data_IF_263216727955
#
_entry.id   IF_263216727955
#
_cell.length_a   1.000
_cell.length_b   1.000
_cell.length_c   1.000
_cell.angle_alpha   90.00
_cell.angle_beta   90.00
_cell.angle_gamma   90.00
#
_symmetry.space_group_name_H-M   'P 1'
#
loop_
_entity.id
_entity.type
_entity.pdbx_description
1 polymer ?
#
# COMPACT_ATOMS: atom_id res chain seq x y z
N UNK A 1 -13.15 30.05 -24.32
CA UNK A 1 -11.73 29.22 -23.74
C UNK A 1 -11.96 28.72 -21.97
N UNK A 2 -13.01 29.81 -21.32
CA UNK A 2 -13.54 29.57 -19.92
C UNK A 2 -14.31 28.02 -19.72
N UNK A 3 -15.01 27.83 -20.27
CA UNK A 3 -15.65 26.26 -20.17
C UNK A 3 -14.44 24.85 -19.90
N UNK A 4 -13.69 25.76 -21.12
CA UNK A 4 -13.05 24.27 -21.24
C UNK A 4 -11.94 24.25 -19.82
N UNK A 5 -11.59 25.65 -19.62
CA UNK A 5 -10.64 25.37 -18.02
C UNK A 5 -11.46 24.90 -16.92
N UNK A 6 -12.55 24.96 -16.77
CA UNK A 6 -13.45 24.14 -15.87
C UNK A 6 -13.67 23.10 -15.67
N UNK A 7 -13.78 22.24 -17.26
CA UNK A 7 -13.41 20.79 -17.55
C UNK A 7 -12.45 20.31 -17.01
N UNK A 8 -11.03 21.36 -16.84
CA UNK A 8 -9.66 20.58 -16.70
C UNK A 8 -9.34 20.76 -14.77
N UNK A 9 -10.05 21.38 -14.31
CA UNK A 9 -9.88 22.09 -13.03
C UNK A 9 -10.19 20.22 -12.11
N UNK A 10 -11.15 19.47 -12.33
CA UNK A 10 -11.24 18.28 -11.65
C UNK A 10 -10.16 17.38 -11.99
N UNK A 11 -10.02 16.80 -13.33
CA UNK A 11 -8.29 15.78 -13.15
C UNK A 11 -6.82 16.36 -12.65
N UNK A 12 -7.23 17.96 -12.61
CA UNK A 12 -6.23 18.75 -12.80
C UNK A 12 -5.87 18.29 -10.80
N UNK A 13 -6.59 18.46 -10.24
CA UNK A 13 -7.23 18.36 -8.06
C UNK A 13 -6.47 17.07 -8.23
N UNK A 14 -7.13 16.30 -8.85
CA UNK A 14 -7.37 14.45 -8.77
C UNK A 14 -5.83 14.10 -8.89
N UNK A 15 -4.60 14.81 -10.21
CA UNK A 15 -3.32 14.54 -10.17
C UNK A 15 -2.85 15.22 -8.96
N UNK A 16 -3.12 16.25 -8.48
CA UNK A 16 -2.26 16.98 -7.47
C UNK A 16 -2.82 15.99 -6.23
N UNK A 17 -3.63 15.51 -6.05
CA UNK A 17 -3.91 14.66 -5.02
C UNK A 17 -3.51 13.70 -4.85
N UNK A 18 -3.29 12.22 -5.86
CA UNK A 18 -2.73 11.23 -6.17
C UNK A 18 -0.94 11.69 -5.81
N UNK A 19 -0.65 12.69 -6.68
CA UNK A 19 1.07 13.30 -6.57
C UNK A 19 1.20 12.99 -4.73
N UNK A 20 0.46 13.80 -4.45
CA UNK A 20 0.47 14.60 -2.76
C UNK A 20 0.37 13.30 -2.01
N UNK A 21 -0.08 12.69 -1.87
CA UNK A 21 -0.34 11.16 -1.44
C UNK A 21 0.88 10.06 -1.65
N UNK A 22 0.97 10.11 -2.84
CA UNK A 22 2.35 9.26 -2.92
C UNK A 22 3.95 9.75 -2.07
N UNK A 23 3.29 11.38 -2.53
CA UNK A 23 4.83 12.14 -1.88
C UNK A 23 4.74 12.05 -0.39
N UNK A 24 3.99 12.08 -0.01
CA UNK A 24 3.31 11.96 1.97
C UNK A 24 4.04 10.63 1.97
N UNK A 25 3.35 9.41 1.70
CA UNK A 25 3.76 8.20 2.27
C UNK A 25 5.39 8.04 2.20
N UNK A 26 6.02 8.62 1.17
CA UNK A 26 7.21 8.40 1.62
C UNK A 26 8.31 9.11 1.98
N UNK A 27 7.95 10.58 2.36
CA UNK A 27 8.15 11.19 3.52
C UNK A 27 7.98 10.86 4.75
N UNK A 28 6.69 10.09 5.10
CA UNK A 28 5.85 9.45 6.28
C UNK A 28 7.25 8.27 6.79
N UNK A 29 7.05 7.25 5.79
CA UNK A 29 7.68 6.25 5.60
C UNK A 29 9.02 5.99 6.12
N UNK A 30 9.60 6.84 5.02
CA UNK A 30 11.07 6.57 4.71
C UNK A 30 11.72 7.86 5.34
N UNK A 31 11.34 9.06 5.61
CA UNK A 31 12.00 9.91 6.58
C UNK A 31 11.55 10.04 7.56
N UNK A 32 10.36 9.54 8.22
CA UNK A 32 10.41 9.52 9.76
C UNK A 32 9.34 10.74 10.15
N UNK A 33 9.78 11.87 9.32
CA UNK A 33 9.03 13.65 9.35
C UNK A 33 7.82 13.08 9.69
N UNK A 34 7.40 14.11 11.07
CA UNK A 34 6.19 14.47 11.63
C UNK A 34 5.24 14.62 10.58
N UNK A 35 5.89 15.83 9.56
CA UNK A 35 4.67 16.20 8.36
C UNK A 35 4.31 15.89 7.72
N UNK A 36 4.47 14.08 7.69
CA UNK A 36 3.46 13.46 6.27
C UNK A 36 2.25 13.14 6.76
N UNK A 37 1.48 13.07 8.35
CA UNK A 37 0.27 13.13 8.75
C UNK A 37 -0.60 14.40 7.85
N UNK A 38 -0.43 15.36 8.35
CA UNK A 38 -1.03 16.67 7.33
C UNK A 38 -0.64 16.48 6.03
N UNK A 39 -0.30 16.14 5.33
CA UNK A 39 0.40 16.02 4.25
C UNK A 39 -0.47 15.30 3.63
N UNK A 40 -0.86 13.84 4.32
CA UNK A 40 -1.86 12.75 4.06
C UNK A 40 -3.43 13.37 4.02
N UNK A 41 -3.33 14.13 5.09
CA UNK A 41 -4.90 14.61 5.37
C UNK A 41 -5.19 15.70 4.15
N UNK A 42 -4.09 16.37 4.05
CA UNK A 42 -4.25 17.35 2.85
C UNK A 42 -4.43 16.62 1.42
N UNK A 43 -3.44 15.61 1.08
CA UNK A 43 -3.87 15.12 -0.43
C UNK A 43 -5.27 14.41 -0.23
N UNK A 44 -5.79 13.93 0.83
CA UNK A 44 -6.87 13.59 0.44
C UNK A 44 -7.95 14.04 0.55
N UNK A 45 -8.32 15.71 1.54
CA UNK A 45 -9.04 16.36 1.24
C UNK A 45 -9.22 17.25 -0.61
N UNK A 46 -7.74 17.11 -1.13
CA UNK A 46 -7.58 17.32 -2.21
C UNK A 46 -8.33 16.61 -3.61
N UNK A 47 -8.04 15.26 -2.98
CA UNK A 47 -8.51 14.05 -4.07
C UNK A 47 -10.09 14.14 -3.55
N UNK A 48 -10.59 14.66 -2.19
CA UNK A 48 -11.86 14.55 -2.24
C UNK A 48 -12.33 15.33 -3.27
N UNK A 49 -12.30 16.23 -3.48
CA UNK A 49 -12.52 17.73 -3.58
C UNK A 49 -12.27 17.42 -5.44
N UNK A 50 -11.17 16.85 -5.57
CA UNK A 50 -10.99 16.36 -6.90
C UNK A 50 -12.19 15.59 -7.08
N UNK A 51 -12.38 13.95 -6.69
CA UNK A 51 -13.60 13.38 -6.84
C UNK A 51 -14.95 13.96 -6.83
N UNK A 52 -15.03 15.13 -6.17
CA UNK A 52 -16.39 16.14 -6.30
C UNK A 52 -16.40 16.82 -7.30
N UNK A 53 -15.55 17.27 -8.01
CA UNK A 53 -15.52 18.20 -9.40
C UNK A 53 -15.26 17.34 -10.59
N UNK A 54 -14.79 16.28 -10.08
CA UNK A 54 -15.18 15.30 -11.47
C UNK A 54 -16.32 14.59 -11.43
N UNK A 55 -17.12 14.77 -10.48
CA UNK A 55 -18.65 14.32 -10.38
C UNK A 55 -19.40 14.77 -11.90
N UNK A 56 -19.83 14.18 -12.99
CA UNK A 56 -20.05 14.58 -14.11
C UNK A 56 -21.58 15.02 -13.52
N UNK A 57 -21.74 16.31 -14.09
CA UNK A 57 -23.05 16.49 -14.50
C UNK A 57 -23.78 15.24 -15.47
N UNK A 58 -24.45 14.71 -15.24
CA UNK A 58 -24.82 13.19 -16.22
C UNK A 58 -25.62 14.11 -17.30
N UNK A 59 -25.48 13.34 -18.32
CA UNK A 59 -25.82 13.89 -19.87
C UNK A 59 -25.20 14.77 -20.48
N UNK A 60 -23.89 14.22 -21.17
CA UNK A 60 -23.76 14.75 -22.70
C UNK A 60 -22.85 13.73 -23.35
N UNK A 61 -24.06 12.64 -23.64
CA UNK A 61 -23.65 11.38 -24.80
C UNK A 61 -22.68 12.11 -25.86
N UNK A 62 -21.71 11.82 -25.85
CA UNK A 62 -21.02 11.49 -27.30
C UNK A 62 -20.90 9.61 -27.37
N UNK A 63 -21.83 9.49 -28.07
CA UNK A 63 -21.87 8.17 -28.70
C UNK A 63 -19.85 7.29 -28.96
N UNK A 64 -20.15 6.74 -28.51
CA UNK A 64 -19.28 4.93 -29.23
C UNK A 64 -20.00 3.70 -29.22
N UNK A 65 -21.37 3.98 -30.16
CA UNK A 65 -21.88 2.72 -30.20
C UNK A 65 -22.85 3.51 -31.54
N UNK A 66 -22.87 2.63 -32.94
CA UNK A 66 -22.22 1.28 -33.16
C UNK A 66 -22.04 1.32 -34.72
N UNK A 67 -21.02 0.63 -35.65
CA UNK A 67 -21.71 -0.12 -37.11
C UNK A 67 -20.75 -1.16 -36.90
N UNK A 68 -21.55 -2.19 -36.74
CA UNK A 68 -22.18 -3.04 -37.29
C UNK A 68 -22.00 -4.17 -38.03
N UNK A 69 -21.71 -5.70 -37.92
CA UNK A 69 -22.18 -6.77 -38.59
C UNK A 69 -21.09 -7.83 -38.76
N UNK A 70 -21.54 -9.25 -37.42
CA UNK A 70 -22.16 -10.16 -37.72
C UNK A 70 -21.72 -11.82 -38.45
N UNK A 71 -21.87 -12.04 -38.14
CA UNK A 71 -21.29 -13.86 -37.54
C UNK A 71 -21.25 -14.89 -38.17
N UNK A 72 -20.22 -16.09 -37.89
CA UNK A 72 -20.00 -17.42 -38.06
C UNK A 72 -19.50 -18.59 -37.08
N UNK A 73 -20.17 -18.79 -36.76
CA UNK A 73 -19.83 -20.51 -36.24
C UNK A 73 -20.72 -21.54 -36.83
N UNK A 74 -20.28 -22.25 -36.65
CA UNK A 74 -19.04 -23.42 -35.86
C UNK A 74 -18.42 -24.41 -37.01
N UNK A 75 -17.38 -24.87 -36.41
CA UNK A 75 -16.59 -26.19 -37.05
C UNK A 75 -16.16 -27.16 -35.75
N UNK A 76 -16.16 -28.47 -36.06
CA UNK A 76 -16.27 -29.48 -35.25
C UNK A 76 -15.24 -30.12 -35.85
N UNK A 77 -14.27 -31.16 -34.90
CA UNK A 77 -13.43 -32.43 -35.23
C UNK A 77 -12.72 -32.54 -33.34
N UNK A 78 -12.40 -33.28 -32.16
CA UNK A 78 -12.38 -34.84 -32.96
C UNK A 78 -10.85 -34.85 -32.58
N UNK A 79 -10.11 -35.68 -31.74
CA UNK A 79 -10.66 -36.61 -30.49
C UNK A 79 -9.34 -37.40 -30.13
N UNK A 80 -8.50 -37.48 -29.17
CA UNK A 80 -8.20 -38.58 -28.29
C UNK A 80 -7.69 -38.82 -27.16
N UNK A 81 -8.39 -40.13 -27.04
CA UNK A 81 -7.89 -40.49 -25.11
C UNK A 81 -6.82 -41.72 -25.95
N UNK A 82 -5.52 -41.88 -24.21
CA UNK A 82 -5.26 -43.01 -24.74
C UNK A 82 -4.93 -43.15 -22.89
N UNK A 83 -5.67 -43.84 -22.62
CA UNK A 83 -5.79 -45.12 -20.98
C UNK A 83 -4.39 -45.65 -20.89
N UNK A 84 -3.62 -45.21 -19.88
CA UNK A 84 -3.78 -46.38 -19.07
C UNK A 84 -2.76 -47.38 -19.07
N UNK A 85 -1.69 -47.73 -17.85
CA UNK A 85 -1.53 -48.99 -17.00
C UNK A 85 -0.79 -48.72 -16.25
N UNK A 86 -1.21 -49.65 -14.81
CA UNK A 86 -0.97 -48.84 -13.52
C UNK A 86 0.36 -49.93 -12.67
N UNK A 87 1.92 -49.60 -11.74
CA UNK A 87 2.18 -50.64 -10.96
C UNK A 87 2.58 -49.42 -10.21
N UNK A 88 1.73 -49.20 -8.74
CA UNK A 88 2.43 -49.16 -7.69
C UNK A 88 1.47 -48.52 -6.91
N UNK A 89 1.20 -50.03 -5.64
CA UNK A 89 0.16 -49.51 -4.52
C UNK A 89 0.12 -48.18 -4.10
N UNK A 90 -0.98 -46.82 -4.51
CA UNK A 90 -1.74 -46.23 -3.51
C UNK A 90 -3.05 -46.42 -4.21
N UNK A 91 -3.52 -46.84 -3.11
CA UNK A 91 -5.39 -46.49 -3.46
C UNK A 91 -5.67 -45.10 -3.70
N UNK A 92 -5.19 -44.59 -4.78
CA UNK A 92 -5.96 -43.24 -5.16
C UNK A 92 -7.45 -43.18 -4.59
N UNK A 93 -7.43 -42.69 -3.43
CA UNK A 93 -8.85 -42.24 -2.70
C UNK A 93 -9.27 -41.25 -4.22
N UNK A 94 -10.80 -41.09 -4.48
CA UNK A 94 -11.02 -40.25 -5.24
C UNK A 94 -10.91 -38.98 -4.67
N UNK A 95 -9.97 -38.29 -4.65
CA UNK A 95 -9.73 -36.86 -3.95
C UNK A 95 -10.96 -35.83 -4.40
N UNK A 96 -11.36 -35.20 -3.61
CA UNK A 96 -12.37 -33.96 -3.89
C UNK A 96 -11.52 -32.70 -4.21
N UNK A 97 -11.92 -32.13 -5.21
CA UNK A 97 -10.81 -30.80 -5.62
C UNK A 97 -10.78 -30.12 -4.67
N UNK A 98 -11.36 -29.90 -3.08
CA UNK A 98 -10.71 -29.33 -1.99
C UNK A 98 -9.51 -30.03 -1.48
N UNK A 99 -9.43 -31.70 -1.41
CA UNK A 99 -8.41 -32.43 -1.23
C UNK A 99 -7.15 -32.11 -2.36
N UNK A 100 -7.61 -32.56 -3.54
CA UNK A 100 -6.47 -32.12 -4.07
C UNK A 100 -5.81 -30.55 -4.17
N UNK A 101 -6.63 -29.23 -3.97
CA UNK A 101 -5.71 -28.19 -3.53
C UNK A 101 -4.93 -28.24 -1.97
N UNK A 102 -5.29 -29.33 -1.25
CA UNK A 102 -5.18 -29.36 0.35
C UNK A 102 -3.62 -29.68 0.30
N UNK A 103 -3.38 -30.86 -0.71
CA UNK A 103 -2.49 -31.94 -1.13
C UNK A 103 -1.14 -30.78 -1.87
N UNK A 104 -1.77 -30.27 -3.03
CA UNK A 104 -0.68 -29.21 -3.42
C UNK A 104 -0.38 -27.78 -2.18
N UNK A 105 -1.07 -27.80 -1.50
CA UNK A 105 -0.78 -26.38 -0.48
C UNK A 105 0.34 -27.27 0.23
N UNK A 106 -0.62 -28.61 0.93
CA UNK A 106 0.73 -29.35 1.52
C UNK A 106 2.10 -29.91 0.90
N UNK A 107 2.71 -29.76 -0.21
CA UNK A 107 3.43 -29.87 -1.08
C UNK A 107 4.13 -28.99 -1.11
N UNK A 108 3.53 -27.68 -1.63
CA UNK A 108 3.85 -26.31 -2.10
C UNK A 108 4.63 -26.10 -0.62
N UNK A 109 3.94 -26.16 0.79
CA UNK A 109 4.70 -26.01 2.21
C UNK A 109 6.10 -26.78 2.59
N UNK A 110 6.20 -27.94 1.99
CA UNK A 110 7.32 -28.79 2.15
C UNK A 110 8.75 -28.15 1.36
N UNK A 111 8.33 -27.21 1.20
CA UNK A 111 9.62 -26.19 0.04
C UNK A 111 9.45 -24.80 0.62
N UNK A 112 8.95 -24.34 1.64
CA UNK A 112 9.13 -23.45 1.93
C UNK A 112 10.03 -23.13 3.06
N UNK A 113 10.77 -22.54 2.89
CA UNK A 113 12.17 -22.74 4.18
C UNK A 113 11.83 -21.35 4.96
N UNK A 114 11.55 -21.53 6.10
CA UNK A 114 11.53 -20.69 7.38
C UNK A 114 13.06 -19.54 7.13
N UNK A 115 12.33 -18.32 6.73
CA UNK A 115 13.31 -17.23 6.46
C UNK A 115 14.13 -16.96 8.34
N UNK A 116 15.69 -17.16 8.19
CA UNK A 116 16.52 -17.12 9.42
C UNK A 116 15.62 -16.17 9.93
N UNK A 117 15.68 -15.42 11.18
CA UNK A 117 15.27 -14.26 11.44
C UNK A 117 16.64 -13.58 11.38
N UNK A 118 16.39 -12.54 10.60
CA UNK A 118 17.53 -11.75 10.35
C UNK A 118 17.02 -10.64 10.81
N UNK A 119 18.39 -10.32 11.89
CA UNK A 119 18.57 -8.86 12.76
C UNK A 119 19.13 -7.77 11.66
N UNK A 120 18.13 -6.71 11.26
CA UNK A 120 18.24 -5.67 10.39
C UNK A 120 19.18 -4.74 11.20
N UNK A 121 19.22 -4.21 12.18
CA UNK A 121 20.61 -3.84 12.71
C UNK A 121 20.99 -3.83 13.65
N UNK A 122 22.29 -4.95 13.53
CA UNK A 122 23.01 -5.51 14.59
C UNK A 122 23.95 -4.32 15.42
N UNK A 123 24.23 -3.21 14.45
CA UNK A 123 24.75 -1.99 15.19
C UNK A 123 24.16 -1.33 16.07
N UNK A 124 22.46 -1.37 15.97
CA UNK A 124 21.78 -0.41 16.75
C UNK A 124 21.91 -1.18 18.13
N UNK A 125 21.70 -2.85 18.32
CA UNK A 125 21.84 -3.56 19.06
C UNK A 125 23.49 -3.88 20.89
N UNK A 126 24.37 -2.72 19.94
CA UNK A 126 25.46 -2.60 20.96
C UNK A 126 25.26 -1.67 21.69
N UNK A 127 25.63 -1.94 23.31
CA UNK A 127 25.22 -1.06 24.41
C UNK A 127 26.02 0.29 24.08
N UNK A 128 25.23 1.29 24.18
CA UNK A 128 25.42 2.64 23.94
C UNK A 128 25.24 3.45 22.05
N UNK A 129 25.03 2.02 22.02
CA UNK A 129 24.31 2.51 20.07
C UNK A 129 22.99 2.67 19.78
N UNK A 130 21.90 2.73 21.02
CA UNK A 130 21.18 3.15 20.89
C UNK A 130 20.14 4.02 20.24
N UNK A 131 19.00 4.23 19.98
CA UNK A 131 18.52 5.38 19.42
C UNK A 131 18.80 6.95 20.45
N UNK A 132 19.42 7.82 19.69
CA UNK A 132 19.51 8.62 20.36
C UNK A 132 18.52 9.88 21.19
N UNK A 133 18.67 9.48 22.64
CA UNK A 133 17.83 9.47 23.39
C UNK A 133 17.70 11.20 23.49
N UNK A 134 16.61 11.97 23.08
CA UNK A 134 16.11 13.26 23.10
C UNK A 134 16.53 13.86 24.70
N UNK A 135 17.25 15.01 24.81
CA UNK A 135 17.16 15.37 25.57
C UNK A 135 16.00 16.24 26.40
N UNK A 136 14.88 15.78 27.03
CA UNK A 136 13.51 15.92 27.54
C UNK A 136 13.94 17.48 28.10
N UNK A 137 13.54 18.48 27.91
CA UNK A 137 13.36 19.83 28.32
C UNK A 137 12.56 19.62 30.19
N UNK A 138 13.20 20.28 30.97
CA UNK A 138 12.24 20.04 32.23
C UNK A 138 10.69 20.60 31.96
N UNK A 139 9.93 20.24 32.66
CA UNK A 139 8.12 20.52 32.53
C UNK A 139 8.52 22.09 33.32
N UNK A 140 7.00 22.89 32.72
CA UNK A 140 7.73 24.44 33.19
C UNK A 140 7.39 24.35 34.55
N UNK A 141 6.79 23.73 35.84
CA UNK A 141 7.23 23.30 37.40
C UNK A 141 8.63 23.20 37.78
N UNK A 142 9.44 22.64 36.79
CA UNK A 142 10.97 23.06 37.28
C UNK A 142 11.28 24.18 36.81
N UNK A 143 11.01 24.92 35.95
CA UNK A 143 11.59 26.14 35.61
C UNK A 143 12.11 27.13 36.86
N UNK A 144 11.08 27.38 37.78
CA UNK A 144 11.54 28.24 39.07
C UNK A 144 12.46 27.35 39.84
N UNK A 145 12.54 26.51 40.57
CA UNK A 145 13.97 25.98 40.95
C UNK A 145 15.11 25.98 40.03
N UNK A 146 14.96 25.59 38.39
CA UNK A 146 16.33 26.25 37.47
C UNK A 146 16.71 27.46 37.86
N UNK A 147 15.81 28.22 37.78
CA UNK A 147 15.93 29.92 37.71
C UNK A 147 16.72 30.46 39.38
N UNK A 148 16.41 29.75 40.49
CA UNK A 148 16.83 30.29 41.54
C UNK A 148 18.40 29.14 41.94
N UNK A 149 17.95 27.97 41.23
CA UNK A 149 19.87 27.29 41.15
C UNK A 149 20.65 28.67 40.35
N UNK A 150 20.33 28.58 39.11
CA UNK A 150 21.19 29.91 38.36
C UNK A 150 21.55 30.92 39.15
N UNK A 151 20.67 31.48 39.48
CA UNK A 151 21.52 32.38 40.50
C UNK A 151 22.24 32.34 41.81
N UNK A 152 22.14 31.41 42.43
CA UNK A 152 23.31 30.97 43.57
C UNK A 152 24.31 30.65 43.24
N UNK A 153 24.71 30.18 41.54
CA UNK A 153 25.52 29.56 41.46
C UNK A 153 26.63 31.05 40.27
N UNK A 154 25.87 32.02 39.39
CA UNK A 154 26.35 33.31 39.14
C UNK A 154 27.59 33.71 40.24
N UNK A 155 28.68 33.40 39.87
CA UNK A 155 29.60 34.56 40.65
C UNK A 155 29.97 35.52 39.71
N UNK A 156 30.00 36.55 40.22
CA UNK A 156 30.08 38.17 39.64
C UNK A 156 31.32 38.24 39.01
#
# INVERSE_FOLDING_TARGET
>A
MKKQLLKLIGPLFAAIGVFGLAGSGIVWNFLGRSLGLPSTVISLLVLMLGFVLLRPLARASESISASASAPVSPSESEESQKELDPSSGEMKRALTTAESIAQELAESQKFVEDAPPVNFAPERLLPGQGLPNRKRRPGASLKIYQAMAGELFETK
#
